data_IF_923863858729
#
_entry.id   IF_923863858729
#
_cell.length_a   1.000
_cell.length_b   1.000
_cell.length_c   1.000
_cell.angle_alpha   90.00
_cell.angle_beta   90.00
_cell.angle_gamma   90.00
#
_symmetry.space_group_name_H-M   'P 1'
#
loop_
_entity.id
_entity.type
_entity.pdbx_description
1 polymer ?
#
# COMPACT_ATOMS: atom_id res chain seq x y z
N UNK A 1 49.39 -23.73 52.21
CA UNK A 1 47.78 -23.03 52.99
C UNK A 1 47.74 -21.84 52.72
N UNK A 2 48.26 -20.63 52.80
CA UNK A 2 48.41 -19.48 52.11
C UNK A 2 48.05 -19.01 50.84
N UNK A 3 49.06 -19.05 50.10
CA UNK A 3 48.32 -19.80 48.55
C UNK A 3 47.04 -19.82 48.21
N UNK A 4 46.62 -20.95 48.72
CA UNK A 4 44.95 -21.57 48.52
C UNK A 4 43.90 -20.90 48.62
N UNK A 5 44.11 -19.95 49.88
CA UNK A 5 43.50 -18.86 50.80
C UNK A 5 43.39 -17.57 50.07
N UNK A 6 44.56 -17.36 49.58
CA UNK A 6 44.62 -16.04 48.37
C UNK A 6 43.95 -16.54 47.22
N UNK A 7 43.99 -17.57 46.75
CA UNK A 7 43.12 -17.97 45.34
C UNK A 7 42.16 -18.03 45.36
N UNK A 8 40.77 -18.96 46.49
CA UNK A 8 39.96 -18.33 46.87
C UNK A 8 39.34 -17.40 47.47
N UNK A 9 39.52 -16.51 48.23
CA UNK A 9 39.56 -14.97 48.05
C UNK A 9 39.46 -14.47 47.14
N UNK A 10 40.31 -14.46 45.91
CA UNK A 10 40.41 -13.94 44.77
C UNK A 10 39.28 -14.62 43.61
N UNK A 11 38.93 -15.47 43.80
CA UNK A 11 37.61 -16.35 42.96
C UNK A 11 36.28 -15.48 43.70
N UNK A 12 36.04 -15.36 45.02
CA UNK A 12 34.87 -14.47 46.07
C UNK A 12 34.88 -13.44 45.40
N UNK A 13 36.06 -12.49 45.11
CA UNK A 13 36.21 -11.17 45.05
C UNK A 13 35.88 -10.54 43.38
N UNK A 14 36.74 -11.65 42.66
CA UNK A 14 36.38 -11.77 40.94
C UNK A 14 34.78 -11.88 40.73
N UNK A 15 34.42 -12.39 41.45
CA UNK A 15 32.53 -13.28 40.96
C UNK A 15 31.35 -11.81 41.36
N UNK A 16 30.83 -11.87 39.74
CA UNK A 16 29.79 -11.55 39.30
C UNK A 16 28.38 -11.84 40.38
N UNK A 17 28.58 -12.88 40.94
CA UNK A 17 26.91 -13.37 41.63
C UNK A 17 27.66 -12.55 43.31
N UNK A 18 27.02 -11.57 44.01
CA UNK A 18 26.80 -11.79 45.21
C UNK A 18 26.98 -12.81 46.60
N UNK A 19 28.17 -12.55 46.61
CA UNK A 19 28.76 -13.77 47.67
C UNK A 19 28.64 -13.13 49.20
N UNK A 20 27.96 -13.90 49.78
CA UNK A 20 27.61 -13.57 51.69
C UNK A 20 28.18 -14.76 52.69
N UNK A 21 29.21 -14.50 53.32
CA UNK A 21 29.41 -15.41 54.43
C UNK A 21 28.62 -14.96 55.74
N UNK A 22 28.21 -15.81 56.40
CA UNK A 22 27.66 -15.61 58.19
C UNK A 22 28.05 -16.78 58.75
N UNK A 23 27.64 -16.33 59.84
CA UNK A 23 27.69 -17.14 61.18
C UNK A 23 26.47 -18.04 61.30
N UNK A 24 26.14 -18.75 62.37
CA UNK A 24 24.96 -19.63 62.52
C UNK A 24 24.18 -18.86 63.04
N UNK A 25 24.37 -17.75 63.35
CA UNK A 25 22.62 -16.51 64.03
C UNK A 25 22.47 -15.23 62.94
N UNK A 26 22.89 -15.86 61.65
CA UNK A 26 22.78 -14.63 60.61
C UNK A 26 24.01 -13.49 60.44
N UNK A 27 24.47 -13.57 61.52
CA UNK A 27 25.57 -12.06 61.28
C UNK A 27 26.88 -12.35 60.15
N UNK A 28 26.96 -10.81 59.71
CA UNK A 28 27.36 -11.04 58.44
C UNK A 28 29.36 -11.51 58.27
N UNK A 29 30.12 -12.33 58.40
CA UNK A 29 31.22 -12.58 57.68
C UNK A 29 31.52 -12.04 56.89
N UNK A 30 31.84 -11.90 55.54
CA UNK A 30 31.94 -11.71 54.41
C UNK A 30 31.03 -11.02 53.90
N UNK A 31 31.37 -10.08 52.85
CA UNK A 31 30.81 -9.61 51.81
C UNK A 31 31.15 -9.39 50.58
N UNK A 32 31.23 -9.70 49.23
CA UNK A 32 31.95 -9.38 48.12
C UNK A 32 31.73 -8.04 47.36
N UNK A 33 32.22 -7.42 46.40
CA UNK A 33 31.98 -6.94 45.56
C UNK A 33 31.04 -6.53 45.14
N UNK A 34 30.33 -7.09 44.70
CA UNK A 34 29.33 -7.80 44.03
C UNK A 34 27.91 -7.21 44.54
N UNK A 35 28.04 -8.23 45.94
CA UNK A 35 26.54 -7.96 47.08
C UNK A 35 26.70 -6.71 47.23
N UNK A 36 28.01 -5.52 47.45
CA UNK A 36 27.51 -4.10 47.47
C UNK A 36 26.99 -3.59 46.21
N UNK A 37 27.75 -3.69 45.22
CA UNK A 37 26.40 -3.53 44.14
C UNK A 37 25.49 -3.74 44.24
N UNK A 38 25.38 -5.07 44.55
CA UNK A 38 23.64 -5.57 44.12
C UNK A 38 22.88 -4.79 45.17
N UNK A 39 23.12 -5.25 46.38
CA UNK A 39 22.08 -4.42 47.89
C UNK A 39 22.70 -3.28 48.30
N UNK A 40 23.69 -2.37 47.78
CA UNK A 40 24.04 -1.27 47.83
C UNK A 40 24.70 -0.87 49.07
N UNK A 41 24.49 -1.75 50.30
CA UNK A 41 25.61 -1.53 51.10
C UNK A 41 27.01 -1.78 51.33
N UNK A 42 28.21 -1.51 51.69
CA UNK A 42 29.31 -1.57 52.09
C UNK A 42 29.73 -2.82 52.99
N UNK A 43 30.44 -3.47 52.42
CA UNK A 43 31.35 -4.47 53.40
C UNK A 43 31.15 -4.25 54.96
N UNK A 44 31.83 -2.86 54.80
CA UNK A 44 32.14 -2.09 56.54
C UNK A 44 30.57 -1.51 56.96
N UNK A 45 29.63 -1.52 56.61
CA UNK A 45 28.21 -1.28 57.29
C UNK A 45 27.74 -2.62 57.55
N UNK A 46 28.05 -4.02 56.44
CA UNK A 46 27.16 -5.37 56.64
C UNK A 46 27.83 -6.32 57.82
N UNK A 47 29.35 -6.04 57.12
CA UNK A 47 30.22 -7.31 58.51
C UNK A 47 30.04 -6.94 59.45
N UNK A 48 29.65 -7.82 60.88
CA UNK A 48 29.13 -7.43 61.80
C UNK A 48 27.30 -7.30 62.55
N UNK A 49 26.99 -7.28 61.38
CA UNK A 49 25.61 -6.63 61.22
C UNK A 49 24.91 -8.15 60.89
N UNK A 50 23.37 -7.90 60.91
CA UNK A 50 22.44 -8.84 60.54
C UNK A 50 22.17 -9.07 59.53
N UNK A 51 22.28 -10.07 58.25
CA UNK A 51 21.68 -10.19 56.89
C UNK A 51 20.11 -10.03 56.69
N UNK A 52 19.63 -9.98 58.15
CA UNK A 52 17.93 -9.57 58.17
C UNK A 52 17.63 -8.19 57.33
N UNK A 53 19.19 -7.37 57.78
CA UNK A 53 18.66 -6.16 56.88
C UNK A 53 18.26 -6.26 55.36
N UNK A 54 18.87 -6.97 54.47
CA UNK A 54 18.31 -7.37 53.12
C UNK A 54 16.88 -7.57 53.09
N UNK A 55 15.95 -8.03 54.02
CA UNK A 55 14.58 -8.77 53.88
C UNK A 55 14.09 -7.80 54.73
N UNK A 56 12.66 -8.02 53.44
CA UNK A 56 11.65 -7.01 54.01
C UNK A 56 10.75 -7.42 54.89
N UNK A 57 10.02 -6.57 55.84
CA UNK A 57 8.82 -7.10 57.06
C UNK A 57 8.30 -8.59 56.63
N UNK A 58 7.67 -8.52 55.47
CA UNK A 58 6.73 -9.53 55.65
C UNK A 58 7.72 -10.68 55.30
N UNK A 59 9.26 -11.36 55.07
CA UNK A 59 9.96 -12.11 54.73
C UNK A 59 10.72 -12.32 55.90
N UNK A 60 10.88 -12.16 57.22
CA UNK A 60 11.79 -12.15 58.25
C UNK A 60 11.87 -13.31 58.72
N UNK A 61 11.05 -14.36 58.57
CA UNK A 61 10.82 -15.58 59.03
C UNK A 61 11.78 -16.88 57.83
N UNK A 62 12.10 -16.20 56.46
CA UNK A 62 12.61 -16.80 55.85
C UNK A 62 14.39 -17.03 56.10
N UNK A 63 14.92 -16.11 56.45
CA UNK A 63 15.84 -16.71 57.77
C UNK A 63 15.92 -17.52 58.63
N UNK A 64 14.61 -17.19 59.49
CA UNK A 64 14.78 -18.27 60.45
C UNK A 64 14.59 -19.98 60.11
N UNK A 65 14.08 -20.30 58.82
CA UNK A 65 14.03 -21.58 58.01
C UNK A 65 15.34 -21.71 57.45
N UNK A 66 15.99 -20.57 57.07
CA UNK A 66 17.44 -21.04 56.32
C UNK A 66 18.46 -21.50 57.21
N UNK A 67 18.21 -20.51 58.15
CA UNK A 67 19.35 -20.92 59.34
C UNK A 67 19.14 -22.27 60.06
N UNK A 68 17.83 -22.43 60.49
CA UNK A 68 17.61 -24.09 60.96
C UNK A 68 17.86 -25.34 59.83
N UNK A 69 18.13 -24.99 58.26
CA UNK A 69 18.34 -25.80 57.77
C UNK A 69 19.71 -26.03 57.52
N UNK A 70 19.88 -24.85 58.04
CA UNK A 70 21.86 -24.55 57.34
C UNK A 70 22.46 -25.57 58.57
N UNK A 71 21.95 -25.35 59.80
CA UNK A 71 22.43 -26.12 61.56
C UNK A 71 22.23 -27.35 61.23
N UNK A 72 21.30 -27.48 60.27
CA UNK A 72 21.34 -29.37 60.36
C UNK A 72 21.94 -29.92 59.50
N UNK A 73 23.10 -29.10 58.45
CA UNK A 73 23.73 -29.75 57.44
C UNK A 73 23.36 -29.18 56.58
N UNK A 74 22.11 -28.97 56.50
CA UNK A 74 21.24 -29.20 54.45
C UNK A 74 21.70 -27.77 54.15
N UNK A 75 21.81 -28.31 52.87
CA UNK A 75 22.01 -26.97 51.59
C UNK A 75 20.30 -26.20 51.51
N UNK A 76 20.40 -25.18 51.17
CA UNK A 76 18.80 -24.73 50.47
C UNK A 76 19.12 -24.59 49.32
N UNK A 77 18.78 -25.72 48.11
CA UNK A 77 18.31 -25.34 46.70
C UNK A 77 18.10 -23.38 46.32
N UNK A 78 18.45 -23.03 45.17
CA UNK A 78 18.02 -21.59 44.80
C UNK A 78 16.53 -21.69 44.46
N UNK A 79 16.22 -20.22 45.56
CA UNK A 79 14.76 -19.96 44.83
C UNK A 79 14.79 -18.44 44.51
N UNK A 80 13.30 -18.37 44.35
CA UNK A 80 13.36 -16.16 44.05
C UNK A 80 12.39 -15.84 45.45
N UNK A 81 12.80 -14.95 45.63
CA UNK A 81 12.19 -14.30 46.51
C UNK A 81 12.81 -12.77 46.38
N UNK A 82 12.35 -11.82 47.38
CA UNK A 82 12.62 -10.76 47.12
C UNK A 82 13.74 -10.29 48.09
N UNK A 83 14.71 -9.21 47.87
CA UNK A 83 15.69 -8.56 48.95
C UNK A 83 15.41 -6.91 48.77
N UNK A 84 15.66 -5.85 49.97
CA UNK A 84 15.84 -4.58 50.15
C UNK A 84 17.28 -4.26 49.84
N UNK A 85 17.21 -3.75 48.35
CA UNK A 85 18.60 -2.82 48.69
C UNK A 85 18.41 -1.55 49.94
N UNK A 86 19.57 -0.56 49.91
CA UNK A 86 19.87 0.35 50.99
C UNK A 86 19.12 1.56 50.59
N UNK A 87 19.00 1.61 49.41
CA UNK A 87 18.02 2.87 49.18
C UNK A 87 15.99 2.41 49.25
N UNK A 88 16.07 1.51 50.01
CA UNK A 88 14.87 0.99 49.93
C UNK A 88 13.87 0.30 49.26
N UNK A 89 14.08 0.27 48.24
CA UNK A 89 13.19 -0.68 46.89
C UNK A 89 13.66 -1.94 47.04
N UNK A 90 12.66 -2.67 46.25
CA UNK A 90 12.92 -4.09 46.41
C UNK A 90 13.59 -4.88 45.24
N UNK A 91 14.54 -5.35 45.53
CA UNK A 91 15.38 -6.35 44.40
C UNK A 91 14.76 -7.96 44.23
N UNK A 92 14.24 -8.61 43.15
CA UNK A 92 14.11 -9.65 42.89
C UNK A 92 15.10 -10.24 42.36
N UNK A 93 15.60 -11.43 43.07
CA UNK A 93 16.47 -12.62 43.67
C UNK A 93 16.43 -13.68 43.51
N UNK A 94 17.59 -14.66 42.76
CA UNK A 94 17.49 -15.99 42.81
C UNK A 94 18.69 -16.22 44.42
N UNK A 95 18.11 -16.87 45.40
CA UNK A 95 18.85 -17.10 46.49
C UNK A 95 19.30 -18.56 46.84
N UNK A 96 20.86 -19.09 46.94
CA UNK A 96 21.10 -20.07 47.85
C UNK A 96 22.14 -20.48 48.54
N UNK A 97 21.57 -20.88 49.48
CA UNK A 97 22.39 -21.13 50.68
C UNK A 97 22.81 -22.40 51.16
N UNK A 98 24.45 -22.67 51.64
CA UNK A 98 25.19 -23.67 51.47
C UNK A 98 25.84 -23.90 52.92
N UNK A 99 25.74 -25.10 53.84
CA UNK A 99 26.93 -24.91 55.00
C UNK A 99 28.07 -24.72 54.99
N UNK A 100 28.73 -24.06 55.74
CA UNK A 100 30.38 -23.98 56.18
C UNK A 100 30.90 -24.86 57.26
N UNK A 101 31.37 -25.79 57.15
CA UNK A 101 32.11 -26.94 58.23
C UNK A 101 33.77 -26.16 58.34
N UNK A 102 33.95 -26.83 59.54
CA UNK A 102 35.10 -26.78 59.85
C UNK A 102 35.52 -27.71 59.40
N UNK A 103 37.16 -28.26 59.95
CA UNK A 103 38.07 -29.27 59.59
C UNK A 103 37.33 -30.85 60.41
N UNK A 104 36.56 -30.56 61.56
CA UNK A 104 35.99 -31.52 62.27
C UNK A 104 34.56 -31.71 61.25
N UNK A 105 34.40 -31.19 60.64
CA UNK A 105 33.03 -31.24 59.76
C UNK A 105 31.80 -30.86 60.62
N UNK A 106 32.00 -30.35 61.24
CA UNK A 106 30.94 -29.05 62.11
C UNK A 106 30.29 -28.09 61.51
N UNK A 107 28.99 -27.43 61.57
CA UNK A 107 28.80 -26.48 60.88
C UNK A 107 28.84 -25.22 61.99
N UNK A 108 29.71 -24.40 60.92
CA UNK A 108 30.72 -23.14 61.63
C UNK A 108 29.56 -22.03 61.08
N UNK A 109 28.66 -21.71 59.82
CA UNK A 109 28.34 -20.74 59.53
C UNK A 109 27.81 -21.78 57.91
N UNK A 110 27.31 -20.47 56.78
CA UNK A 110 26.37 -20.67 55.87
C UNK A 110 27.44 -19.46 54.90
N UNK A 111 27.26 -19.87 53.09
CA UNK A 111 27.69 -19.26 52.03
C UNK A 111 26.37 -18.87 51.44
N UNK A 112 26.23 -17.76 51.35
CA UNK A 112 25.37 -17.21 50.11
C UNK A 112 25.20 -17.13 49.16
N UNK A 113 24.94 -17.25 47.82
CA UNK A 113 24.55 -16.71 46.67
C UNK A 113 23.69 -16.26 46.56
N UNK A 114 23.29 -14.55 46.34
CA UNK A 114 22.58 -14.22 45.70
C UNK A 114 22.59 -13.65 44.08
N UNK A 115 21.64 -13.54 43.39
CA UNK A 115 21.62 -13.27 42.03
C UNK A 115 20.51 -12.31 41.56
N UNK A 116 20.80 -11.44 41.15
CA UNK A 116 19.50 -10.16 40.62
C UNK A 116 18.94 -11.36 39.07
N UNK A 117 18.17 -11.52 39.23
CA UNK A 117 16.92 -12.21 38.05
C UNK A 117 16.10 -10.57 37.28
N UNK A 118 16.02 -9.68 38.31
CA UNK A 118 15.30 -8.61 38.24
C UNK A 118 15.30 -8.57 36.32
N UNK A 119 16.41 -8.04 36.41
CA UNK A 119 16.52 -7.99 34.50
C UNK A 119 15.68 -9.10 33.09
N UNK A 120 16.31 -9.97 34.07
CA UNK A 120 15.46 -11.17 33.05
C UNK A 120 13.96 -11.18 33.37
N UNK A 121 13.08 -11.03 34.45
CA UNK A 121 12.06 -10.64 34.20
C UNK A 121 11.41 -9.78 33.98
N UNK A 122 12.53 -8.60 33.68
CA UNK A 122 11.36 -7.31 32.93
C UNK A 122 11.80 -7.70 31.53
N UNK A 123 12.75 -8.14 31.41
CA UNK A 123 13.16 -8.65 29.53
C UNK A 123 11.51 -9.49 29.17
N UNK A 124 11.37 -10.57 29.83
CA UNK A 124 10.21 -11.52 29.85
C UNK A 124 8.84 -11.16 29.71
N UNK A 125 9.06 -9.89 31.08
CA UNK A 125 7.66 -9.22 30.53
C UNK A 125 7.45 -8.28 29.54
N UNK A 126 8.38 -7.35 28.80
CA UNK A 126 8.40 -6.73 27.87
C UNK A 126 8.24 -7.44 26.63
N UNK A 127 8.83 -9.39 26.83
CA UNK A 127 8.26 -9.76 25.48
C UNK A 127 6.82 -9.85 25.53
N UNK A 128 6.64 -10.45 26.68
CA UNK A 128 4.88 -10.76 27.01
C UNK A 128 3.82 -9.65 26.70
N UNK A 129 3.99 -8.40 27.09
CA UNK A 129 3.40 -7.50 26.63
C UNK A 129 3.18 -6.76 25.45
N UNK A 130 4.40 -7.09 24.41
CA UNK A 130 4.45 -6.88 23.12
C UNK A 130 3.84 -7.61 22.46
N UNK A 131 4.08 -8.76 23.05
CA UNK A 131 3.06 -9.95 22.36
C UNK A 131 1.74 -9.91 22.37
N UNK A 132 1.30 -9.77 23.21
CA UNK A 132 -0.09 -9.16 24.08
C UNK A 132 -0.46 -8.02 22.92
N UNK A 133 0.62 -6.36 23.22
CA UNK A 133 0.09 -5.27 22.11
C UNK A 133 -0.30 -5.88 20.45
N UNK A 134 0.22 -6.93 20.37
CA UNK A 134 0.95 -7.16 18.70
C UNK A 134 -0.28 -7.83 18.43
N UNK A 135 -0.93 -8.94 19.35
CA UNK A 135 -2.07 -9.69 18.98
C UNK A 135 -3.45 -8.92 19.17
N UNK A 136 -3.23 -7.81 19.90
CA UNK A 136 -4.18 -6.79 20.68
C UNK A 136 -4.78 -6.42 19.27
N UNK A 137 -3.88 -5.74 18.77
CA UNK A 137 -3.97 -4.44 17.69
C UNK A 137 -4.30 -5.48 16.26
N UNK A 138 -3.78 -6.93 16.16
CA UNK A 138 -3.98 -7.79 14.54
C UNK A 138 -5.68 -8.43 15.11
N UNK A 139 -6.16 -8.63 15.68
CA UNK A 139 -7.09 -8.61 16.37
C UNK A 139 -8.69 -7.77 16.17
N UNK A 140 -8.05 -6.49 16.50
CA UNK A 140 -9.05 -5.62 16.13
C UNK A 140 -9.19 -4.96 15.43
N UNK A 141 -8.11 -4.89 13.88
CA UNK A 141 -8.44 -4.23 12.75
C UNK A 141 -9.43 -4.75 12.57
N UNK A 142 -9.70 -3.70 11.34
CA UNK A 142 -11.05 -3.67 10.21
C UNK A 142 -11.10 -4.70 9.47
N UNK A 143 -9.54 -5.42 8.86
CA UNK A 143 -9.59 -6.16 7.72
C UNK A 143 -9.75 -7.57 8.51
N UNK A 144 -10.05 -8.36 7.47
CA UNK A 144 -9.39 -10.00 7.80
C UNK A 144 -7.79 -9.52 7.71
N UNK A 145 -7.56 -10.79 8.68
CA UNK A 145 -5.90 -10.72 8.38
C UNK A 145 -5.19 -11.80 9.17
N UNK A 146 -4.17 -12.30 7.97
CA UNK A 146 -3.46 -13.75 8.62
C UNK A 146 -2.06 -13.33 8.58
N UNK A 147 -1.19 -14.73 9.20
CA UNK A 147 0.21 -14.95 8.59
C UNK A 147 0.38 -16.21 8.23
N UNK A 148 1.08 -16.59 7.48
CA UNK A 148 1.72 -17.22 6.66
C UNK A 148 3.05 -17.35 7.14
N UNK A 149 3.69 -18.64 7.00
CA UNK A 149 4.95 -18.70 7.42
C UNK A 149 5.99 -18.99 5.75
N UNK A 150 7.68 -18.49 5.63
CA UNK A 150 8.32 -18.21 4.43
C UNK A 150 7.33 -19.03 3.49
N UNK A 151 7.22 -20.34 3.43
CA UNK A 151 6.66 -21.33 2.62
C UNK A 151 4.91 -21.03 1.84
N UNK A 152 4.99 -20.32 2.59
CA UNK A 152 3.53 -19.82 2.60
C UNK A 152 1.65 -20.46 3.06
N UNK A 153 2.14 -21.04 3.75
CA UNK A 153 1.12 -22.03 4.92
C UNK A 153 0.97 -20.92 5.73
N UNK A 154 -0.13 -20.80 5.64
CA UNK A 154 -1.43 -19.81 6.59
C UNK A 154 -1.41 -20.31 8.10
N UNK A 155 -0.65 -19.16 9.23
CA UNK A 155 -0.64 -20.25 10.63
C UNK A 155 -1.63 -19.80 11.57
N UNK A 156 -2.30 -18.42 11.11
CA UNK A 156 -2.51 -18.03 11.79
C UNK A 156 -3.71 -16.78 11.40
N UNK A 157 -5.03 -16.60 11.56
CA UNK A 157 -6.18 -15.53 11.11
C UNK A 157 -6.73 -14.98 12.30
N UNK A 158 -6.76 -14.00 12.05
CA UNK A 158 -7.56 -13.09 13.49
C UNK A 158 -9.56 -13.34 12.98
N UNK A 159 -9.66 -12.96 14.54
CA UNK A 159 -11.05 -12.82 14.69
C UNK A 159 -12.32 -12.56 13.97
N UNK A 160 -11.69 -12.01 12.88
CA UNK A 160 -12.70 -11.16 12.36
C UNK A 160 -12.78 -12.11 10.81
N UNK A 161 -11.45 -12.22 10.62
CA UNK A 161 -11.51 -13.98 9.33
C UNK A 161 -12.99 -14.76 9.75
N UNK A 162 -13.26 -15.64 11.13
CA UNK A 162 -13.92 -16.46 11.08
C UNK A 162 -15.55 -15.68 11.30
N UNK A 163 -15.16 -14.68 12.38
CA UNK A 163 -16.65 -13.84 12.46
C UNK A 163 -17.38 -13.99 10.75
N UNK A 164 -16.76 -13.45 9.80
CA UNK A 164 -16.89 -13.19 8.54
C UNK A 164 -16.98 -14.77 7.58
N UNK A 165 -16.39 -15.78 7.31
CA UNK A 165 -16.44 -16.99 7.13
C UNK A 165 -16.87 -17.76 7.72
N UNK A 166 -17.48 -17.76 8.80
CA UNK A 166 -18.15 -18.72 9.90
C UNK A 166 -17.23 -20.07 9.94
N UNK A 167 -15.91 -19.93 9.90
CA UNK A 167 -15.10 -21.07 9.65
C UNK A 167 -14.60 -21.26 11.02
N UNK A 168 -13.91 -22.12 11.11
CA UNK A 168 -13.47 -22.74 12.45
C UNK A 168 -11.79 -22.90 12.70
N UNK A 169 -10.77 -22.47 13.37
CA UNK A 169 -9.07 -23.17 13.36
C UNK A 169 -9.13 -24.23 12.76
N UNK A 170 -9.76 -25.47 12.86
CA UNK A 170 -9.42 -26.75 12.27
C UNK A 170 -10.16 -26.65 11.10
N UNK A 171 -10.71 -25.90 10.21
CA UNK A 171 -11.69 -25.91 9.12
C UNK A 171 -10.57 -25.20 8.24
N UNK A 172 -9.88 -24.28 8.41
CA UNK A 172 -8.89 -23.52 7.80
C UNK A 172 -7.66 -23.70 8.01
N UNK A 173 -6.97 -24.32 8.88
CA UNK A 173 -5.53 -24.93 8.68
C UNK A 173 -4.70 -25.54 7.18
N UNK A 174 -3.75 -25.18 6.97
CA UNK A 174 -3.02 -25.81 5.87
C UNK A 174 -3.74 -25.41 4.91
N UNK A 175 -4.75 -26.42 3.77
CA UNK A 175 -5.14 -25.88 2.11
C UNK A 175 -6.45 -25.03 2.56
N UNK A 176 -7.24 -25.48 3.76
CA UNK A 176 -8.34 -25.24 4.15
C UNK A 176 -9.34 -23.53 3.41
N UNK A 177 -8.11 -22.65 3.47
CA UNK A 177 -8.73 -21.69 2.79
C UNK A 177 -9.42 -21.88 1.68
N UNK A 178 -8.42 -22.58 0.59
CA UNK A 178 -8.65 -22.93 -0.72
C UNK A 178 -10.71 -22.97 -0.84
N UNK A 179 -11.37 -23.65 0.18
CA UNK A 179 -12.71 -23.62 0.12
C UNK A 179 -13.49 -22.48 0.18
N UNK A 180 -13.28 -21.10 0.16
CA UNK A 180 -13.29 -19.69 0.90
C UNK A 180 -12.85 -19.25 -0.48
N UNK A 181 -11.95 -19.69 -1.55
CA UNK A 181 -12.35 -18.83 -2.52
C UNK A 181 -12.90 -19.03 -4.11
N UNK A 182 -13.90 -18.02 -4.79
CA UNK A 182 -14.31 -18.53 -5.98
C UNK A 182 -13.18 -19.39 -6.74
N UNK A 183 -14.13 -20.40 -7.15
CA UNK A 183 -13.37 -21.70 -8.36
C UNK A 183 -12.77 -20.72 -9.01
N UNK A 184 -13.30 -20.00 -9.29
CA UNK A 184 -13.07 -19.15 -11.18
C UNK A 184 -11.61 -18.25 -10.90
N UNK A 185 -11.45 -17.87 -9.35
CA UNK A 185 -10.19 -17.16 -9.26
C UNK A 185 -9.04 -17.99 -8.66
N UNK A 186 -9.16 -19.48 -8.15
CA UNK A 186 -8.27 -19.62 -7.13
C UNK A 186 -6.88 -20.63 -7.98
N UNK A 187 -6.97 -20.62 -8.82
CA UNK A 187 -5.40 -20.92 -9.91
C UNK A 187 -4.68 -19.58 -9.97
N UNK A 188 -5.09 -18.85 -10.23
CA UNK A 188 -4.76 -17.44 -10.42
C UNK A 188 -4.38 -16.70 -9.13
N UNK A 189 -4.87 -17.10 -7.80
CA UNK A 189 -4.33 -16.58 -6.71
C UNK A 189 -3.40 -17.56 -6.24
N UNK A 190 -3.55 -18.94 -6.13
CA UNK A 190 -2.21 -19.45 -5.82
C UNK A 190 -1.34 -19.30 -6.82
N UNK A 191 -0.65 -18.77 -8.53
CA UNK A 191 -0.12 -18.55 -9.31
C UNK A 191 0.75 -17.30 -8.81
N UNK A 192 -0.37 -15.91 -8.80
CA UNK A 192 0.12 -14.84 -8.23
C UNK A 192 0.86 -14.95 -6.90
N UNK A 193 0.48 -15.81 -5.62
CA UNK A 193 1.06 -15.36 -4.24
C UNK A 193 2.12 -16.45 -4.40
N UNK A 194 2.24 -17.26 -5.36
CA UNK A 194 3.65 -18.30 -5.17
C UNK A 194 4.68 -17.22 -6.15
N UNK A 195 4.61 -16.84 -7.19
CA UNK A 195 5.26 -15.46 -7.34
C UNK A 195 5.95 -14.78 -6.42
N UNK A 196 5.23 -13.87 -5.90
CA UNK A 196 5.03 -13.48 -4.70
C UNK A 196 6.45 -13.66 -3.57
N UNK A 197 5.85 -15.31 -3.37
CA UNK A 197 6.89 -16.05 -2.39
C UNK A 197 8.25 -16.21 -3.13
N UNK A 198 8.62 -16.44 -4.28
CA UNK A 198 9.99 -16.77 -5.06
C UNK A 198 10.79 -15.28 -4.75
N UNK A 199 10.37 -14.32 -5.31
CA UNK A 199 10.74 -13.13 -5.73
C UNK A 199 10.68 -12.17 -3.89
N UNK A 200 9.67 -12.29 -2.90
CA UNK A 200 10.01 -11.75 -2.13
C UNK A 200 9.29 -10.21 -1.95
N UNK A 201 8.50 -10.16 -2.82
CA UNK A 201 7.58 -8.73 -3.45
C UNK A 201 6.80 -8.85 -2.47
N UNK A 202 6.16 -7.67 -2.60
CA UNK A 202 4.92 -7.81 -1.82
C UNK A 202 3.82 -8.22 -2.85
N UNK A 203 2.82 -9.03 -2.46
CA UNK A 203 1.58 -9.37 -3.00
C UNK A 203 0.46 -8.72 -3.21
N UNK A 204 -0.29 -8.36 -4.22
CA UNK A 204 -1.87 -7.68 -3.73
C UNK A 204 -2.33 -8.29 -5.25
N UNK A 205 -3.22 -8.83 -4.96
CA UNK A 205 -4.49 -9.54 -5.64
C UNK A 205 -6.11 -9.07 -5.35
N UNK A 206 -6.98 -8.92 -6.26
CA UNK A 206 -8.44 -8.79 -6.01
C UNK A 206 -9.29 -9.82 -6.35
N UNK A 207 -9.89 -10.66 -5.40
CA UNK A 207 -10.67 -11.38 -5.85
C UNK A 207 -11.99 -11.93 -4.96
N UNK A 208 -13.25 -12.71 -4.83
CA UNK A 208 -14.22 -12.73 -4.17
C UNK A 208 -13.41 -14.07 -2.81
N UNK A 209 -14.07 -13.53 -1.86
CA UNK A 209 -14.22 -14.81 -0.66
C UNK A 209 -15.45 -14.93 -0.20
N UNK A 210 -15.58 -16.17 -0.04
CA UNK A 210 -17.51 -16.32 0.46
C UNK A 210 -17.32 -16.40 2.08
N UNK A 211 -18.45 -15.63 2.36
CA UNK A 211 -18.72 -15.51 3.52
C UNK A 211 -19.74 -16.64 3.73
N UNK A 212 -20.13 -16.27 5.63
CA UNK A 212 -20.51 -17.47 6.63
C UNK A 212 -22.02 -18.18 5.57
N UNK A 213 -22.72 -17.16 5.17
CA UNK A 213 -23.95 -16.97 4.08
C UNK A 213 -23.90 -17.92 3.06
N UNK A 214 -22.53 -17.80 2.47
CA UNK A 214 -22.17 -18.65 1.03
C UNK A 214 -21.83 -17.62 0.17
N UNK A 215 -22.70 -16.15 0.54
CA UNK A 215 -22.06 -15.22 -0.74
C UNK A 215 -20.76 -14.49 -1.02
N UNK A 216 -20.63 -14.37 -1.92
CA UNK A 216 -19.19 -14.01 -2.20
C UNK A 216 -19.30 -12.64 -2.31
N UNK A 217 -18.43 -11.79 -1.41
CA UNK A 217 -17.92 -10.36 -1.64
C UNK A 217 -16.03 -10.34 -1.79
N UNK A 218 -16.13 -8.91 -2.94
CA UNK A 218 -14.87 -9.02 -3.23
C UNK A 218 -13.71 -7.93 -2.45
N UNK A 219 -12.77 -8.92 -2.17
CA UNK A 219 -11.38 -8.22 -1.12
C UNK A 219 -10.70 -7.97 -1.92
N UNK A 220 -9.55 -6.73 -1.68
CA UNK A 220 -8.20 -6.40 -1.95
C UNK A 220 -7.40 -7.30 -0.89
N UNK A 221 -6.75 -8.13 -1.23
CA UNK A 221 -5.90 -8.94 -0.82
C UNK A 221 -4.77 -8.71 -0.42
N UNK A 222 -3.70 -7.77 0.21
CA UNK A 222 -2.42 -7.44 0.23
C UNK A 222 -1.53 -8.32 1.00
N UNK A 223 -0.04 -8.74 0.61
CA UNK A 223 0.83 -9.69 1.72
C UNK A 223 2.27 -9.18 1.52
N UNK A 224 2.73 -8.67 2.90
CA UNK A 224 4.19 -8.38 2.71
C UNK A 224 4.88 -9.18 3.81
N UNK A 225 6.28 -9.31 2.96
CA UNK A 225 6.97 -10.22 4.08
C UNK A 225 7.94 -9.18 5.38
N UNK A 226 7.75 -9.66 6.15
CA UNK A 226 8.40 -9.94 7.47
C UNK A 226 9.71 -10.64 7.57
N UNK A 227 10.94 -9.75 7.72
CA UNK A 227 12.04 -10.20 7.50
C UNK A 227 12.95 -9.99 9.15
N UNK A 228 14.21 -11.16 9.12
CA UNK A 228 14.87 -10.99 10.15
C UNK A 228 15.81 -10.06 9.87
N UNK A 229 17.06 -9.57 10.73
CA UNK A 229 18.20 -9.42 10.42
C UNK A 229 18.92 -9.57 9.86
N UNK A 230 19.24 -10.77 9.29
CA UNK A 230 19.60 -11.30 7.90
C UNK A 230 19.12 -11.03 6.67
N UNK A 231 17.53 -10.02 6.59
CA UNK A 231 17.48 -9.81 5.55
C UNK A 231 15.97 -11.28 4.85
N UNK A 232 16.37 -12.28 5.70
CA UNK A 232 15.79 -13.62 5.41
C UNK A 232 13.71 -13.63 5.57
N UNK A 233 13.13 -13.91 4.70
CA UNK A 233 11.82 -13.98 4.64
C UNK A 233 11.63 -14.87 6.24
N UNK A 234 11.37 -14.37 7.20
CA UNK A 234 10.88 -15.26 8.35
C UNK A 234 9.13 -15.95 8.22
N UNK A 235 8.06 -14.73 7.98
CA UNK A 235 6.83 -14.54 7.56
C UNK A 235 6.69 -13.82 6.71
N UNK A 236 5.18 -13.87 6.40
CA UNK A 236 4.11 -12.91 5.68
C UNK A 236 2.72 -12.45 6.62
N UNK A 237 2.78 -11.10 6.14
CA UNK A 237 1.39 -10.73 6.64
C UNK A 237 0.73 -10.06 5.99
N UNK A 238 -0.35 -10.94 5.92
CA UNK A 238 -1.48 -10.65 4.98
C UNK A 238 -3.10 -9.97 5.75
N UNK A 239 -3.51 -9.10 5.07
CA UNK A 239 -4.95 -8.32 4.83
C UNK A 239 -5.69 -8.68 3.75
N UNK A 240 -7.12 -8.79 4.22
CA UNK A 240 -8.26 -8.64 3.03
C UNK A 240 -9.05 -7.67 3.44
N UNK A 241 -8.98 -6.35 2.30
CA UNK A 241 -9.98 -5.24 2.70
C UNK A 241 -11.18 -5.61 1.87
N UNK A 242 -12.45 -5.52 2.45
CA UNK A 242 -13.88 -5.81 1.82
C UNK A 242 -14.24 -4.58 0.70
N UNK A 243 -14.16 -4.85 -0.59
CA UNK A 243 -14.08 -3.61 -1.38
C UNK A 243 -15.08 -3.51 -2.04
N UNK A 244 -16.31 -4.76 -1.58
CA UNK A 244 -17.58 -5.06 -2.52
C UNK A 244 -18.51 -3.63 -2.63
N UNK A 245 -18.73 -2.59 -1.77
CA UNK A 245 -19.65 -2.17 -1.85
C UNK A 245 -18.97 -0.70 -2.57
N UNK A 246 -17.48 -0.45 -2.53
CA UNK A 246 -16.75 0.37 -3.25
C UNK A 246 -16.94 0.39 -4.61
N UNK A 247 -16.86 -1.17 -5.02
CA UNK A 247 -16.89 -1.75 -6.90
C UNK A 247 -18.48 -1.61 -7.03
N UNK A 248 -19.71 -1.99 -6.40
CA UNK A 248 -20.85 -2.03 -6.76
C UNK A 248 -21.14 -0.35 -6.98
N UNK A 249 -20.69 0.70 -5.91
CA UNK A 249 -20.98 2.44 -6.41
C UNK A 249 -20.08 2.47 -7.44
N UNK A 250 -18.77 2.06 -8.08
CA UNK A 250 -17.76 2.51 -8.88
C UNK A 250 -18.79 1.94 -10.02
N UNK A 251 -19.35 0.64 -10.01
CA UNK A 251 -20.17 0.47 -11.63
C UNK A 251 -21.32 1.21 -12.01
N UNK A 252 -22.30 0.97 -10.37
CA UNK A 252 -23.51 2.19 -10.28
C UNK A 252 -23.41 3.55 -10.97
N UNK A 253 -21.98 4.24 -10.70
CA UNK A 253 -21.66 5.35 -10.85
C UNK A 253 -21.50 5.06 -12.71
N UNK A 254 -20.69 4.11 -13.64
CA UNK A 254 -20.74 3.80 -14.38
C UNK A 254 -21.97 3.61 -15.64
N UNK A 255 -22.99 3.01 -14.86
CA UNK A 255 -24.09 2.76 -15.23
C UNK A 255 -24.91 4.19 -15.44
N UNK A 256 -24.70 4.88 -14.28
CA UNK A 256 -25.63 6.26 -14.45
C UNK A 256 -25.22 6.73 -15.67
N UNK A 257 -23.79 6.92 -15.88
CA UNK A 257 -23.36 7.97 -16.85
C UNK A 257 -23.10 7.19 -18.48
N UNK A 258 -23.40 6.17 -18.44
CA UNK A 258 -24.06 5.43 -20.01
C UNK A 258 -25.22 5.70 -19.85
N UNK A 259 -26.10 6.08 -19.00
CA UNK A 259 -27.77 6.36 -19.07
C UNK A 259 -27.56 7.51 -19.53
N UNK A 260 -26.80 8.99 -18.95
CA UNK A 260 -26.77 10.36 -19.27
C UNK A 260 -26.45 10.36 -20.74
N UNK A 261 -25.33 9.15 -21.34
CA UNK A 261 -25.08 9.20 -22.85
C UNK A 261 -25.93 8.85 -23.42
N UNK A 262 -26.79 8.14 -23.30
CA UNK A 262 -27.58 7.77 -23.98
C UNK A 262 -28.96 8.70 -24.14
N UNK A 263 -29.47 9.16 -22.89
CA UNK A 263 -30.37 10.55 -23.27
C UNK A 263 -29.37 11.61 -23.88
N UNK A 264 -28.67 12.17 -24.02
CA UNK A 264 -28.25 12.61 -24.75
C UNK A 264 -27.93 12.90 -26.15
N UNK A 265 -27.47 11.58 -26.67
CA UNK A 265 -27.90 10.92 -28.06
C UNK A 265 -29.13 11.03 -28.56
N UNK A 266 -30.23 10.44 -27.56
CA UNK A 266 -31.65 10.57 -27.99
C UNK A 266 -32.19 11.99 -28.13
N UNK A 267 -31.99 13.01 -27.14
CA UNK A 267 -32.08 14.48 -27.30
C UNK A 267 -31.42 15.02 -28.77
N UNK A 268 -29.95 14.54 -28.88
CA UNK A 268 -29.44 15.17 -29.95
C UNK A 268 -30.61 14.34 -31.78
N UNK A 269 -30.57 12.96 -31.37
CA UNK A 269 -31.54 12.67 -32.74
C UNK A 269 -32.93 13.56 -32.89
N UNK A 270 -33.51 13.72 -31.70
CA UNK A 270 -34.93 14.70 -31.44
C UNK A 270 -34.76 16.05 -32.19
N UNK A 271 -33.42 16.07 -31.54
CA UNK A 271 -33.20 18.05 -32.74
C UNK A 271 -32.71 17.81 -34.08
N UNK A 272 -32.25 16.62 -34.49
CA UNK A 272 -31.99 16.35 -35.77
C UNK A 272 -33.24 16.41 -37.04
N UNK A 273 -34.31 15.86 -35.59
CA UNK A 273 -35.44 15.29 -36.50
C UNK A 273 -36.38 16.64 -36.04
N UNK A 274 -36.12 17.60 -35.43
CA UNK A 274 -36.57 18.89 -35.06
C UNK A 274 -36.39 20.06 -36.58
N UNK A 275 -34.94 19.89 -36.81
CA UNK A 275 -34.55 20.51 -37.85
C UNK A 275 -35.09 20.26 -39.10
N UNK A 276 -35.43 19.10 -39.18
CA UNK A 276 -35.88 18.23 -40.71
C UNK A 276 -36.95 19.22 -40.86
N UNK A 277 -38.12 18.93 -39.83
CA UNK A 277 -39.26 19.49 -39.93
C UNK A 277 -39.85 20.85 -40.48
N UNK A 278 -38.32 21.76 -39.18
CA UNK A 278 -38.73 23.15 -39.92
C UNK A 278 -37.79 23.99 -40.69
N UNK A 279 -36.32 23.11 -41.97
CA UNK A 279 -36.26 23.90 -42.86
C UNK A 279 -35.88 22.87 -43.66
N UNK A 280 -37.18 22.51 -44.43
CA UNK A 280 -36.89 21.12 -45.60
C UNK A 280 -36.48 21.76 -47.15
N UNK A 281 -36.56 23.41 -46.82
CA UNK A 281 -35.66 23.56 -48.60
C UNK A 281 -34.81 24.28 -48.37
N UNK A 282 -33.74 24.02 -47.59
CA UNK A 282 -32.00 24.16 -47.24
C UNK A 282 -31.62 22.49 -46.80
N UNK A 283 -31.69 22.10 -47.67
CA UNK A 283 -31.06 20.27 -48.18
C UNK A 283 -29.72 20.72 -47.62
N UNK A 284 -28.89 21.76 -47.94
CA UNK A 284 -27.54 22.06 -47.51
C UNK A 284 -27.50 22.10 -45.85
N UNK A 285 -28.23 22.82 -45.82
CA UNK A 285 -28.43 22.94 -44.13
C UNK A 285 -28.30 21.84 -43.75
N UNK A 286 -29.48 21.06 -43.22
CA UNK A 286 -29.68 19.80 -42.73
C UNK A 286 -28.49 18.82 -42.68
N UNK A 287 -27.78 18.80 -43.90
CA UNK A 287 -26.97 17.51 -44.57
C UNK A 287 -25.36 18.25 -43.40
N UNK A 288 -25.03 19.39 -43.22
CA UNK A 288 -24.36 19.62 -42.57
C UNK A 288 -24.68 19.43 -41.18
N UNK A 289 -25.35 20.18 -40.53
CA UNK A 289 -26.57 20.11 -39.47
C UNK A 289 -26.37 17.73 -38.99
N UNK A 290 -26.80 17.54 -39.72
CA UNK A 290 -26.43 15.66 -39.26
C UNK A 290 -25.17 15.22 -39.44
N UNK A 291 -23.73 15.90 -40.32
CA UNK A 291 -22.78 15.55 -39.90
C UNK A 291 -22.06 16.14 -38.66
N UNK A 292 -22.69 16.92 -37.95
CA UNK A 292 -22.50 17.88 -36.76
C UNK A 292 -22.73 17.39 -35.88
N UNK A 293 -24.10 16.86 -35.79
CA UNK A 293 -24.40 15.58 -34.83
C UNK A 293 -23.76 14.73 -34.44
N UNK A 294 -23.83 14.32 -35.94
CA UNK A 294 -23.15 12.64 -35.56
C UNK A 294 -21.26 13.01 -34.76
N UNK A 295 -20.75 13.58 -35.41
CA UNK A 295 -19.36 13.80 -34.69
C UNK A 295 -19.40 14.20 -32.91
N UNK A 296 -20.42 15.16 -32.60
CA UNK A 296 -20.99 15.00 -31.02
C UNK A 296 -21.05 14.08 -30.34
N UNK A 297 -22.15 12.81 -31.27
CA UNK A 297 -22.08 11.70 -30.42
C UNK A 297 -20.98 11.17 -30.77
N UNK A 298 -19.77 11.06 -31.33
CA UNK A 298 -18.75 10.38 -31.27
C UNK A 298 -17.88 11.03 -29.88
N UNK A 299 -17.90 11.52 -30.35
CA UNK A 299 -16.99 12.39 -28.80
C UNK A 299 -17.38 11.75 -27.59
N UNK A 300 -18.81 11.90 -27.51
CA UNK A 300 -19.41 11.42 -25.80
C UNK A 300 -19.19 9.93 -26.16
N UNK A 301 -18.87 8.81 -27.03
CA UNK A 301 -18.77 7.76 -26.61
C UNK A 301 -17.20 7.19 -26.29
N UNK A 302 -16.64 8.17 -26.54
CA UNK A 302 -14.83 8.14 -26.25
C UNK A 302 -15.19 8.67 -24.84
N UNK A 303 -15.54 9.62 -24.74
CA UNK A 303 -15.48 9.86 -22.95
C UNK A 303 -16.27 9.37 -22.03
N UNK A 304 -17.33 8.43 -22.34
CA UNK A 304 -18.05 7.77 -21.79
C UNK A 304 -16.42 6.03 -21.79
N UNK A 305 -16.19 5.42 -22.65
CA UNK A 305 -15.72 4.74 -22.29
C UNK A 305 -14.33 4.62 -21.83
N UNK A 306 -13.90 5.78 -21.48
CA UNK A 306 -12.76 6.07 -20.70
C UNK A 306 -13.34 6.70 -19.21
N UNK A 307 -14.15 6.53 -18.83
CA UNK A 307 -14.56 7.40 -17.49
C UNK A 307 -14.19 8.78 -17.82
N UNK A 308 -14.43 9.63 -18.55
CA UNK A 308 -14.35 11.46 -18.55
C UNK A 308 -13.17 11.84 -17.56
N UNK A 309 -11.67 10.69 -17.72
CA UNK A 309 -10.90 11.26 -16.97
C UNK A 309 -9.56 11.89 -18.01
N UNK A 310 -9.72 10.94 -19.25
CA UNK A 310 -8.61 11.88 -20.10
C UNK A 310 -8.95 10.71 -21.61
N UNK A 311 -8.59 11.45 -22.42
CA UNK A 311 -8.66 10.61 -23.98
C UNK A 311 -7.50 10.81 -24.73
N UNK A 312 -6.78 9.85 -24.83
CA UNK A 312 -5.78 9.52 -25.79
C UNK A 312 -5.59 10.51 -26.86
N UNK A 313 -4.72 11.43 -27.78
CA UNK A 313 -4.65 12.31 -29.16
C UNK A 313 -4.75 11.07 -29.98
N UNK A 314 -4.32 10.11 -29.70
CA UNK A 314 -4.19 8.99 -31.37
C UNK A 314 -5.29 8.30 -31.01
N UNK A 315 -6.43 7.88 -30.07
CA UNK A 315 -7.28 7.25 -30.06
C UNK A 315 -8.37 8.35 -30.85
N UNK A 316 -8.71 9.38 -30.26
CA UNK A 316 -9.50 10.80 -30.81
C UNK A 316 -9.10 10.67 -32.24
N UNK A 317 -8.08 11.28 -32.43
CA UNK A 317 -8.12 10.93 -34.24
C UNK A 317 -8.52 9.87 -34.61
N UNK A 318 -7.82 8.53 -34.24
CA UNK A 318 -8.31 7.61 -35.17
C UNK A 318 -9.92 7.19 -35.53
N UNK A 319 -10.34 7.36 -33.92
CA UNK A 319 -12.15 7.28 -34.06
C UNK A 319 -13.16 8.41 -35.02
N UNK A 320 -12.20 9.84 -34.81
CA UNK A 320 -12.81 11.13 -35.09
C UNK A 320 -12.79 10.92 -37.06
N UNK A 321 -11.54 10.16 -37.77
CA UNK A 321 -11.35 9.72 -38.98
C UNK A 321 -11.92 8.86 -39.81
N UNK A 322 -12.29 7.84 -38.66
CA UNK A 322 -12.50 6.29 -39.29
C UNK A 322 -13.76 6.23 -40.24
N UNK A 323 -14.72 7.42 -40.55
CA UNK A 323 -15.04 7.56 -42.18
C UNK A 323 -14.43 7.86 -43.52
N UNK A 324 -12.90 8.02 -43.01
CA UNK A 324 -12.17 8.56 -44.39
C UNK A 324 -11.34 7.24 -44.63
N UNK A 325 -11.30 6.21 -43.74
CA UNK A 325 -10.35 5.39 -44.11
C UNK A 325 -9.81 4.81 -45.45
N UNK A 326 -11.55 4.49 -46.37
CA UNK A 326 -11.20 4.14 -47.84
C UNK A 326 -10.63 5.59 -48.79
N UNK A 327 -10.53 6.99 -48.28
CA UNK A 327 -10.47 7.79 -48.94
C UNK A 327 -9.27 7.44 -49.99
N UNK A 328 -9.77 8.41 -51.30
CA UNK A 328 -9.07 7.94 -52.33
C UNK A 328 -6.86 8.73 -52.33
N UNK A 329 -7.00 9.60 -51.27
CA UNK A 329 -5.84 10.45 -51.19
C UNK A 329 -5.15 9.65 -49.45
N UNK A 330 -3.64 9.73 -48.99
CA UNK A 330 -3.20 8.94 -48.12
C UNK A 330 -2.83 9.94 -47.27
N UNK A 331 -3.03 9.42 -46.01
CA UNK A 331 -3.13 9.66 -44.55
C UNK A 331 -2.07 9.01 -43.74
N UNK A 332 -1.44 9.93 -43.15
CA UNK A 332 -0.40 9.81 -42.45
C UNK A 332 -0.82 10.46 -41.09
N UNK A 333 -0.28 9.64 -39.55
CA UNK A 333 -0.84 10.55 -38.77
C UNK A 333 0.21 10.34 -37.32
N UNK A 334 1.11 10.86 -36.96
CA UNK A 334 2.00 10.66 -36.10
C UNK A 334 2.03 12.19 -34.86
N UNK A 335 2.28 11.03 -33.61
CA UNK A 335 2.70 11.86 -33.01
C UNK A 335 3.06 11.23 -31.49
N UNK A 336 3.58 12.27 -30.57
CA UNK A 336 3.84 11.62 -28.86
C UNK A 336 2.64 10.97 -28.35
N UNK A 337 2.75 9.90 -27.55
CA UNK A 337 2.00 9.26 -26.44
C UNK A 337 1.58 10.79 -25.39
N UNK A 338 0.28 11.44 -25.60
CA UNK A 338 -0.28 12.00 -24.95
C UNK A 338 -1.95 12.32 -24.87
N UNK A 339 -2.96 13.01 -23.64
CA UNK A 339 -3.76 12.69 -23.43
C UNK A 339 -4.49 13.95 -23.34
N UNK A 340 -5.85 14.48 -23.62
CA UNK A 340 -6.06 15.36 -23.66
C UNK A 340 -7.48 15.41 -22.50
N UNK A 341 -7.59 16.87 -22.06
CA UNK A 341 -8.99 16.68 -21.01
C UNK A 341 -9.87 16.49 -22.11
N UNK A 342 -11.22 16.42 -21.45
CA UNK A 342 -13.13 15.86 -21.88
C UNK A 342 -12.80 17.21 -22.68
N UNK A 343 -12.99 18.23 -22.26
CA UNK A 343 -13.53 19.82 -22.83
C UNK A 343 -12.45 19.72 -24.04
N UNK A 344 -10.96 19.78 -23.84
CA UNK A 344 -10.47 20.04 -25.40
C UNK A 344 -10.00 18.99 -26.29
N UNK A 345 -10.11 17.42 -26.21
CA UNK A 345 -10.38 16.67 -26.97
C UNK A 345 -11.73 17.04 -27.65
N UNK A 346 -13.30 17.14 -26.88
CA UNK A 346 -14.29 17.41 -27.38
C UNK A 346 -14.20 18.51 -28.53
N UNK A 347 -13.64 19.78 -28.12
CA UNK A 347 -12.98 20.74 -29.36
C UNK A 347 -12.64 20.37 -30.52
N UNK A 348 -11.47 19.63 -30.19
CA UNK A 348 -9.86 19.17 -31.45
C UNK A 348 -11.11 18.34 -31.82
N UNK A 349 -11.59 17.45 -31.62
CA UNK A 349 -12.26 16.34 -31.99
C UNK A 349 -13.25 16.74 -33.77
N UNK A 350 -14.22 17.67 -33.02
CA UNK A 350 -15.28 18.26 -33.68
C UNK A 350 -14.07 18.78 -35.01
N UNK A 351 -12.74 20.14 -35.08
CA UNK A 351 -12.30 20.16 -36.27
C UNK A 351 -11.48 19.15 -36.47
N UNK A 352 -11.45 18.61 -36.39
CA UNK A 352 -10.75 17.00 -37.31
C UNK A 352 -11.85 16.72 -37.88
N UNK A 353 -13.00 16.56 -37.29
CA UNK A 353 -14.09 16.12 -38.67
C UNK A 353 -14.49 16.57 -39.48
N UNK A 354 -14.34 18.31 -39.43
CA UNK A 354 -14.71 19.31 -39.87
C UNK A 354 -13.65 18.90 -41.54
N UNK A 355 -12.26 19.24 -40.63
CA UNK A 355 -10.85 19.48 -41.51
C UNK A 355 -11.08 18.13 -42.78
N UNK A 356 -11.32 16.82 -42.05
CA UNK A 356 -11.75 15.77 -43.00
C UNK A 356 -12.66 15.82 -43.94
N UNK A 357 -14.03 16.11 -43.78
CA UNK A 357 -14.66 15.85 -44.39
C UNK A 357 -14.79 17.21 -45.40
N UNK A 358 -14.09 18.25 -45.07
CA UNK A 358 -13.79 19.68 -46.33
C UNK A 358 -12.80 18.75 -47.53
N UNK A 359 -11.81 17.83 -46.30
CA UNK A 359 -10.87 17.26 -47.43
C UNK A 359 -10.85 16.26 -48.79
N UNK A 360 -11.82 15.64 -47.98
CA UNK A 360 -12.99 14.49 -48.78
C UNK A 360 -13.39 15.13 -49.90
N UNK A 361 -14.29 16.31 -49.67
CA UNK A 361 -15.22 16.93 -50.29
C UNK A 361 -14.27 17.59 -51.85
N UNK A 362 -13.65 18.58 -50.92
CA UNK A 362 -12.75 19.52 -52.16
C UNK A 362 -11.26 19.92 -51.87
N UNK A 363 -10.51 19.08 -50.95
CA UNK A 363 -9.29 19.27 -50.99
C UNK A 363 -8.09 17.98 -51.17
N UNK A 364 -7.40 17.25 -50.34
CA UNK A 364 -6.42 16.80 -50.56
C UNK A 364 -6.70 15.20 -50.55
N UNK A 365 -7.64 14.89 -49.97
CA UNK A 365 -8.40 13.44 -49.48
C UNK A 365 -9.04 13.12 -50.86
N UNK A 366 -9.78 13.68 -51.62
CA UNK A 366 -10.68 13.91 -52.82
C UNK A 366 -10.12 13.32 -54.18
N UNK A 367 -8.90 12.94 -53.98
CA UNK A 367 -7.92 12.87 -55.19
C UNK A 367 -7.00 11.82 -54.93
N UNK A 368 -6.65 10.54 -55.77
CA UNK A 368 -5.49 9.42 -55.14
C UNK A 368 -4.07 10.31 -55.31
N UNK A 369 -3.63 11.05 -55.40
CA UNK A 369 -2.23 12.07 -55.48
C UNK A 369 -2.40 13.27 -54.31
N UNK A 370 -3.41 13.33 -53.75
CA UNK A 370 -3.09 14.06 -52.64
C UNK A 370 -2.96 13.06 -51.21
N UNK A 371 -2.53 13.87 -50.46
CA UNK A 371 -1.99 13.45 -49.03
C UNK A 371 -2.48 14.35 -47.79
N UNK A 372 -3.03 14.01 -46.65
CA UNK A 372 -2.71 14.88 -45.50
C UNK A 372 -1.51 14.20 -44.53
N UNK A 373 -0.92 14.64 -43.85
CA UNK A 373 -0.41 14.93 -42.71
C UNK A 373 -0.71 15.65 -41.58
N UNK A 374 -1.23 14.68 -40.36
CA UNK A 374 -1.66 15.11 -38.80
C UNK A 374 -0.68 14.74 -38.22
N UNK A 375 -0.22 15.79 -37.12
CA UNK A 375 0.44 15.60 -36.36
C UNK A 375 0.10 16.37 -34.97
N UNK A 376 0.84 15.78 -34.07
CA UNK A 376 0.68 16.84 -32.47
C UNK A 376 2.07 17.03 -31.66
N UNK A 377 2.31 17.78 -31.08
CA UNK A 377 3.27 17.47 -30.24
C UNK A 377 2.84 18.60 -28.85
N UNK A 378 3.83 18.41 -27.76
CA UNK A 378 3.92 19.46 -26.82
C UNK A 378 4.13 20.71 -27.57
N UNK A 379 3.63 21.71 -26.92
CA UNK A 379 3.74 23.38 -27.37
C UNK A 379 5.46 23.46 -26.90
N UNK A 380 5.61 24.83 -27.62
CA UNK A 380 7.29 25.53 -27.76
C UNK A 380 7.63 25.36 -26.21
N UNK A 381 8.67 25.04 -25.66
CA UNK A 381 9.57 24.96 -24.03
C UNK A 381 8.58 23.74 -23.52
N UNK A 382 7.89 22.36 -24.19
CA UNK A 382 7.36 21.49 -22.99
C UNK A 382 5.93 22.11 -22.89
N UNK A 383 5.17 23.57 -22.43
CA UNK A 383 4.24 23.74 -22.30
C UNK A 383 3.20 23.93 -23.37
N UNK A 384 1.83 23.08 -22.82
CA UNK A 384 1.04 23.35 -23.81
C UNK A 384 0.92 22.49 -24.67
N UNK A 385 -0.10 22.49 -25.97
CA UNK A 385 -0.39 21.35 -26.49
C UNK A 385 -0.67 21.94 -28.12
N UNK A 386 -0.04 21.02 -29.10
CA UNK A 386 -0.20 21.74 -30.43
C UNK A 386 -0.60 20.36 -31.70
N UNK A 387 -1.34 20.74 -32.18
CA UNK A 387 -1.81 19.83 -33.06
C UNK A 387 -1.96 20.79 -34.68
N UNK A 388 -1.97 19.44 -35.97
CA UNK A 388 -1.49 20.21 -36.82
C UNK A 388 -1.81 18.90 -38.02
N UNK A 389 -2.80 20.03 -38.97
CA UNK A 389 -3.30 19.24 -40.07
C UNK A 389 -2.50 20.27 -41.28
N UNK A 390 -2.10 19.34 -42.33
CA UNK A 390 -1.21 19.42 -43.57
C UNK A 390 -1.52 18.85 -44.91
N UNK A 391 -2.47 19.75 -45.58
CA UNK A 391 -2.96 19.02 -46.85
C UNK A 391 -1.48 19.27 -48.08
N UNK A 392 -1.32 18.32 -49.01
CA UNK A 392 -0.66 18.36 -49.98
C UNK A 392 -0.54 17.42 -51.05
N UNK A 393 -0.50 18.12 -52.64
CA UNK A 393 -0.80 16.91 -53.86
C UNK A 393 -2.20 17.37 -54.18
N UNK A 394 -3.18 17.82 -53.80
CA UNK A 394 -4.41 17.74 -53.68
C UNK A 394 -5.03 19.04 -54.56
N UNK A 395 -6.25 19.20 -54.90
CA UNK A 395 -6.86 20.66 -56.11
C UNK A 395 -6.30 22.06 -55.51
N UNK A 396 -6.21 22.84 -56.74
CA UNK A 396 -5.83 23.61 -56.33
C UNK A 396 -7.04 24.57 -55.03
N UNK A 397 -6.65 24.70 -53.73
CA UNK A 397 -7.67 25.57 -52.85
C UNK A 397 -7.80 26.71 -52.63
N UNK A 398 -8.64 27.56 -52.87
CA UNK A 398 -8.63 29.25 -52.85
C UNK A 398 -9.39 29.35 -51.52
N UNK A 399 -8.72 30.33 -50.96
CA UNK A 399 -9.66 30.68 -50.01
C UNK A 399 -10.96 31.27 -49.93
N UNK A 400 -12.02 30.68 -49.01
CA UNK A 400 -13.14 31.13 -49.32
C UNK A 400 -13.79 32.72 -49.34
N UNK A 401 -14.37 32.98 -50.23
CA UNK A 401 -14.94 34.01 -50.26
C UNK A 401 -16.02 34.44 -49.25
N UNK A 402 -16.74 33.61 -48.32
CA UNK A 402 -17.63 33.57 -47.32
C UNK A 402 -16.98 32.57 -46.10
N UNK A 403 -16.48 33.26 -44.96
CA UNK A 403 -16.45 32.85 -43.46
C UNK A 403 -17.82 31.75 -43.29
N UNK A 404 -18.22 30.75 -43.61
CA UNK A 404 -19.00 29.65 -43.53
C UNK A 404 -19.15 28.85 -42.01
N UNK A 405 -20.21 28.39 -41.82
CA UNK A 405 -20.02 27.85 -40.18
C UNK A 405 -18.80 26.70 -40.05
N UNK A 406 -18.12 25.47 -40.77
CA UNK A 406 -16.78 25.32 -41.06
C UNK A 406 -15.70 26.17 -40.51
N UNK A 407 -15.79 27.34 -41.21
CA UNK A 407 -14.56 27.85 -40.69
C UNK A 407 -14.40 28.30 -38.98
N UNK A 408 -15.80 28.48 -38.47
CA UNK A 408 -16.16 28.95 -37.49
C UNK A 408 -15.64 27.31 -36.51
N UNK A 409 -16.13 26.46 -36.59
CA UNK A 409 -15.52 25.55 -35.74
C UNK A 409 -14.15 24.71 -35.95
N UNK A 410 -13.62 24.92 -36.81
CA UNK A 410 -11.62 24.73 -37.10
C UNK A 410 -11.23 25.87 -36.72
N UNK A 411 -11.61 27.19 -36.53
CA UNK A 411 -11.24 28.30 -36.06
C UNK A 411 -10.82 29.02 -35.24
N UNK A 412 -12.87 29.21 -35.15
CA UNK A 412 -13.53 30.43 -33.53
C UNK A 412 -13.33 29.52 -32.43
N UNK A 413 -14.34 28.36 -32.59
CA UNK A 413 -14.90 27.49 -31.75
C UNK A 413 -13.36 26.73 -30.46
N UNK A 414 -12.13 26.92 -31.12
CA UNK A 414 -11.19 26.69 -30.84
C UNK A 414 -10.94 27.58 -30.04
N UNK A 415 -10.42 28.62 -30.60
CA UNK A 415 -10.19 30.29 -30.04
C UNK A 415 -10.56 30.95 -28.57
N UNK A 416 -11.97 30.38 -28.81
CA UNK A 416 -13.09 30.58 -27.15
C UNK A 416 -13.10 29.86 -26.48
N UNK A 417 -13.07 28.12 -26.90
CA UNK A 417 -13.50 27.77 -25.64
C UNK A 417 -11.69 26.57 -24.98
N UNK A 418 -10.80 27.27 -26.15
CA UNK A 418 -9.54 26.74 -25.33
C UNK A 418 -8.28 28.11 -25.45
N UNK A 419 -9.18 29.06 -25.35
CA UNK A 419 -8.23 30.70 -25.37
C UNK A 419 -6.68 29.91 -26.61
N UNK A 420 -6.69 29.30 -27.49
CA UNK A 420 -6.15 28.47 -28.61
C UNK A 420 -5.71 29.59 -29.28
N UNK A 421 -4.51 29.44 -30.05
CA UNK A 421 -4.06 30.35 -30.71
C UNK A 421 -4.36 29.15 -32.18
N UNK A 422 -4.68 29.63 -33.26
CA UNK A 422 -5.18 29.11 -34.12
C UNK A 422 -4.80 29.37 -35.71
N UNK A 423 -3.84 28.50 -36.66
CA UNK A 423 -3.57 29.70 -37.97
C UNK A 423 -4.30 28.43 -38.98
N UNK A 424 -5.12 29.10 -39.90
CA UNK A 424 -5.70 28.62 -41.23
C UNK A 424 -4.79 29.33 -42.45
N UNK A 425 -4.47 28.40 -43.09
CA UNK A 425 -4.04 28.89 -44.12
C UNK A 425 -3.99 27.91 -45.29
N UNK A 426 -4.20 28.79 -46.89
CA UNK A 426 -4.36 27.63 -47.84
C UNK A 426 -3.51 28.25 -48.76
N UNK A 427 -3.56 27.05 -49.06
CA UNK A 427 -2.06 27.17 -50.31
C UNK A 427 -2.74 25.96 -51.78
N UNK A 428 -2.03 26.76 -52.50
CA UNK A 428 -2.25 26.06 -53.96
C UNK A 428 -2.31 24.51 -54.18
N UNK A 429 -1.73 23.96 -53.53
CA UNK A 429 -1.73 22.57 -53.42
C UNK A 429 -2.45 22.07 -52.11
N UNK A 430 -3.11 22.79 -51.09
CA UNK A 430 -4.09 21.92 -50.18
C UNK A 430 -4.14 23.14 -48.66
N UNK A 431 -4.48 22.99 -47.93
CA UNK A 431 -5.21 23.65 -46.53
C UNK A 431 -4.08 23.23 -45.30
N UNK A 432 -3.57 24.58 -44.54
CA UNK A 432 -3.05 24.08 -43.41
C UNK A 432 -3.51 24.63 -42.25
N UNK A 433 -3.90 23.47 -41.58
CA UNK A 433 -4.07 24.22 -40.34
C UNK A 433 -3.41 23.95 -38.76
N UNK A 434 -3.20 24.90 -38.18
CA UNK A 434 -2.37 24.71 -36.81
C UNK A 434 -3.34 24.90 -35.34
N UNK A 435 -3.12 24.16 -34.68
CA UNK A 435 -3.93 24.69 -33.09
C UNK A 435 -2.84 24.91 -32.32
N UNK A 436 -2.65 25.60 -30.95
CA UNK A 436 -2.19 26.01 -30.11
C UNK A 436 -2.52 26.54 -29.05
N UNK A 437 -2.55 25.69 -27.85
CA UNK A 437 -3.40 26.08 -26.42
C UNK A 437 -2.41 25.69 -25.21
N UNK A 438 -2.82 26.13 -24.13
CA UNK A 438 -2.05 26.20 -23.11
C UNK A 438 -2.01 24.65 -22.43
N UNK A 439 -1.24 24.72 -20.89
CA UNK A 439 -0.93 23.38 -20.41
C UNK A 439 -2.37 22.67 -20.09
N UNK A 440 -3.43 23.31 -19.40
CA UNK A 440 -5.25 23.40 -19.34
C UNK A 440 -5.54 22.14 -20.23
N UNK A 441 -5.00 21.74 -22.01
CA UNK A 441 -5.52 20.98 -22.76
C UNK A 441 -5.27 19.79 -22.46
N UNK A 442 -3.94 19.20 -21.55
CA UNK A 442 -3.50 17.88 -21.51
C UNK A 442 -3.57 17.47 -20.10
N UNK A 443 -4.23 16.12 -20.03
CA UNK A 443 -4.25 15.75 -18.62
C UNK A 443 -2.55 15.90 -17.97
N UNK A 444 -2.44 15.99 -16.86
CA UNK A 444 -1.39 16.04 -16.03
C UNK A 444 -0.67 14.82 -16.11
N UNK A 445 0.49 13.90 -16.02
CA UNK A 445 1.08 12.70 -16.38
C UNK A 445 0.75 12.17 -14.70
N UNK A 446 0.01 11.13 -14.89
CA UNK A 446 -0.70 10.36 -13.47
C UNK A 446 0.86 10.26 -12.76
N UNK A 447 1.36 10.74 -11.44
CA UNK A 447 2.08 9.81 -10.51
C UNK A 447 1.94 8.90 -11.16
N UNK A 448 3.08 7.56 -11.12
CA UNK A 448 2.91 6.06 -11.20
C UNK A 448 2.21 5.87 -10.17
N UNK A 449 1.60 5.65 -9.68
CA UNK A 449 0.81 4.66 -8.75
C UNK A 449 2.41 3.83 -7.71
N UNK A 450 3.10 4.80 -6.88
CA UNK A 450 4.20 4.39 -5.97
C UNK A 450 3.93 2.71 -5.93
N UNK A 451 4.96 1.81 -6.43
CA UNK A 451 4.82 0.61 -6.56
C UNK A 451 4.87 -0.23 -5.43
#
# INVERSE_FOLDING_TARGET
MTELRNFYAALVESSDDAIVAKNTDGVVISWNPAAEKLFGWTAREMIGGSIRRLLPADRQEEEDEILSRIRSGTRVEPFYTKRLHKKGHLLDVSVSVSPVRDERGKVIGASKIARDVGPYLRAQEQIRESEERFRTLAETISQLAWIADPEGEVLWYNQRWYEYTGTKPEEVEGSGWRKLQHPDHLENVERHFRQALVSGVEWEDTFPLRGKNGEYRWFLSRAKPIRNEAGEIVQWFGTNTDITDQREQAEQIRLLLMEVNHRSKNMLTTIQALARRSAPDEAGFLARFEDRVRSLAVNQDILVGREWREVPVRDLVREQLAFISDAPGELRVSGPDLALTPRTAEVIGMALHELATNSLKYGALSIAAGHVVIGWDRGVNGNGFSIWWREGGGPPVVEPERSGFGTTLIRDVPRHNLDAEVTLSYHSGGVCWELKCGQGALVAPSRPESR
#
